data_IF_143591102630
#
_entry.id   IF_143591102630
#
_cell.length_a   1.000
_cell.length_b   1.000
_cell.length_c   1.000
_cell.angle_alpha   90.00
_cell.angle_beta   90.00
_cell.angle_gamma   90.00
#
_symmetry.space_group_name_H-M   'P 1'
#
loop_
_entity.id
_entity.type
_entity.pdbx_description
1 polymer ?
#
# COMPACT_ATOMS: atom_id res chain seq x y z
N UNK A 1 16.53 29.14 -33.33
CA UNK A 1 16.28 28.98 -32.27
C UNK A 1 16.46 27.13 -31.77
N UNK A 2 17.35 27.40 -30.76
CA UNK A 2 17.80 26.16 -30.19
C UNK A 2 16.55 25.32 -29.31
N UNK A 3 16.21 24.29 -29.80
CA UNK A 3 15.33 23.14 -29.28
C UNK A 3 16.09 22.31 -27.94
N UNK A 4 15.45 22.84 -26.49
CA UNK A 4 16.52 22.49 -25.31
C UNK A 4 15.74 20.62 -25.13
N UNK A 5 16.96 20.14 -25.78
CA UNK A 5 16.72 18.36 -25.39
C UNK A 5 16.87 18.40 -23.99
N UNK A 6 16.05 18.21 -23.40
CA UNK A 6 16.70 17.84 -22.01
C UNK A 6 16.80 16.61 -21.70
N UNK A 7 17.78 16.07 -21.97
CA UNK A 7 19.05 14.65 -21.32
C UNK A 7 18.83 14.61 -19.89
N UNK A 8 17.99 14.36 -19.11
CA UNK A 8 17.67 13.98 -18.03
C UNK A 8 18.39 12.68 -17.62
N UNK A 9 19.80 12.82 -17.76
CA UNK A 9 21.02 11.69 -17.74
C UNK A 9 21.72 12.20 -16.62
N UNK A 10 21.12 12.22 -15.44
CA UNK A 10 21.85 12.94 -14.28
C UNK A 10 21.76 11.97 -12.88
N UNK A 11 22.37 11.00 -12.66
CA UNK A 11 22.62 10.25 -11.06
C UNK A 11 22.05 10.60 -10.19
N UNK A 12 20.96 10.78 -10.11
CA UNK A 12 19.83 11.31 -8.84
C UNK A 12 18.96 9.87 -8.68
N UNK A 13 19.46 8.77 -8.71
CA UNK A 13 18.44 7.84 -7.62
C UNK A 13 17.84 8.75 -6.82
N UNK A 14 17.01 9.53 -6.82
CA UNK A 14 15.90 10.59 -6.06
C UNK A 14 15.95 9.79 -4.41
N UNK A 15 16.84 10.87 -3.37
CA UNK A 15 17.06 10.26 -1.97
C UNK A 15 14.77 10.29 -2.16
N UNK A 16 14.30 10.55 -2.49
CA UNK A 16 12.76 10.29 -2.73
C UNK A 16 12.63 8.86 -2.96
N UNK A 17 13.48 8.13 -4.13
CA UNK A 17 12.76 6.64 -4.24
C UNK A 17 13.38 5.80 -2.96
N UNK A 18 14.53 5.99 -2.75
CA UNK A 18 15.61 5.71 -1.45
C UNK A 18 14.35 5.35 -0.39
N UNK A 19 13.77 6.18 -0.21
CA UNK A 19 12.56 6.83 0.82
C UNK A 19 11.55 5.43 0.35
N UNK A 20 11.01 5.61 -0.29
CA UNK A 20 9.63 5.08 -1.24
C UNK A 20 10.59 3.31 -0.89
N UNK A 21 11.12 2.97 -1.56
CA UNK A 21 11.53 1.54 -1.46
C UNK A 21 11.82 1.07 0.30
N UNK A 22 12.33 2.22 1.18
CA UNK A 22 12.08 1.38 2.45
C UNK A 22 10.78 1.43 3.19
N UNK A 23 9.95 2.58 2.66
CA UNK A 23 8.22 2.57 3.02
C UNK A 23 7.69 1.08 2.42
N UNK A 24 8.20 1.00 0.95
CA UNK A 24 7.69 -0.31 0.40
C UNK A 24 8.33 -1.20 1.32
N UNK A 25 9.33 -1.71 1.40
CA UNK A 25 9.93 -2.88 2.37
C UNK A 25 9.37 -3.44 3.75
N UNK A 26 8.99 -2.11 4.38
CA UNK A 26 8.39 -1.92 5.36
C UNK A 26 6.90 -2.57 5.59
N UNK A 27 6.51 -2.15 4.14
CA UNK A 27 5.14 -2.83 4.21
C UNK A 27 5.03 -4.16 3.84
N UNK A 28 6.37 -4.69 3.26
CA UNK A 28 6.62 -5.46 2.58
C UNK A 28 6.26 -7.11 3.67
N UNK A 29 6.89 -6.87 4.59
CA UNK A 29 7.70 -7.48 5.78
C UNK A 29 6.30 -7.58 7.07
N UNK A 30 5.35 -6.34 6.66
CA UNK A 30 4.25 -6.56 7.80
C UNK A 30 3.43 -7.39 7.58
N UNK A 31 3.24 -8.61 8.63
CA UNK A 31 2.10 -9.62 8.79
C UNK A 31 1.04 -9.36 8.44
N UNK A 32 0.35 -8.01 8.42
CA UNK A 32 -0.91 -8.30 7.89
C UNK A 32 -1.19 -7.28 6.13
N UNK A 33 -0.24 -7.08 5.47
CA UNK A 33 -0.07 -6.89 4.26
C UNK A 33 -0.64 -7.48 3.20
N UNK A 34 -0.67 -9.26 3.83
CA UNK A 34 -0.99 -9.96 2.82
C UNK A 34 -2.62 -9.98 2.78
N UNK A 35 -3.00 -9.73 4.22
CA UNK A 35 -4.69 -9.79 4.56
C UNK A 35 -4.89 -8.45 4.38
N UNK A 36 -4.19 -7.21 4.02
CA UNK A 36 -5.18 -5.98 3.19
C UNK A 36 -5.43 -6.17 1.69
N UNK A 37 -4.15 -6.58 1.24
CA UNK A 37 -4.00 -7.06 -0.13
C UNK A 37 -5.63 -7.75 -0.13
N UNK A 38 -5.82 -8.93 0.11
CA UNK A 38 -6.82 -9.58 -0.22
C UNK A 38 -8.07 -9.19 0.07
N UNK A 39 -8.27 -7.87 0.99
CA UNK A 39 -9.49 -6.89 1.10
C UNK A 39 -9.49 -6.01 -0.05
N UNK A 40 -8.55 -5.52 0.15
CA UNK A 40 -8.57 -4.51 -1.15
C UNK A 40 -8.76 -5.41 -2.59
N UNK A 41 -8.45 -6.47 -2.61
CA UNK A 41 -9.28 -7.18 -3.91
C UNK A 41 -10.44 -7.69 -4.32
N UNK A 42 -10.92 -7.05 -2.98
CA UNK A 42 -12.48 -7.52 -3.13
C UNK A 42 -13.11 -6.12 -3.01
N UNK A 43 -14.66 -5.98 -3.66
CA UNK A 43 -15.59 -4.87 -3.56
C UNK A 43 -16.17 -4.84 -2.46
N UNK A 44 -17.06 -3.75 -2.19
CA UNK A 44 -17.80 -3.47 -0.99
C UNK A 44 -19.13 -4.18 -0.98
N UNK A 45 -19.68 -4.85 -2.29
CA UNK A 45 -20.55 -5.22 -3.23
C UNK A 45 -20.10 -6.52 -2.80
N UNK A 46 -19.54 -7.35 -2.71
CA UNK A 46 -18.94 -8.52 -2.54
C UNK A 46 -18.79 -8.82 -1.13
N UNK A 47 -18.21 -7.72 -0.30
CA UNK A 47 -18.11 -7.73 0.77
C UNK A 47 -19.91 -7.92 1.60
N UNK A 48 -20.23 -7.12 0.95
CA UNK A 48 -22.01 -7.02 1.60
C UNK A 48 -22.71 -8.18 0.80
N UNK A 49 -22.35 -8.66 0.08
CA UNK A 49 -23.02 -10.29 -0.24
C UNK A 49 -22.57 -11.11 0.90
N UNK A 50 -21.22 -11.21 1.44
CA UNK A 50 -20.98 -12.09 2.48
C UNK A 50 -21.33 -11.83 4.09
N UNK A 51 -22.52 -10.74 4.37
CA UNK A 51 -23.01 -10.19 5.32
C UNK A 51 -21.69 -9.07 6.09
N UNK A 52 -20.54 -8.69 5.75
CA UNK A 52 -19.82 -8.29 6.51
C UNK A 52 -19.04 -6.79 5.25
N UNK A 53 -18.75 -5.66 6.67
CA UNK A 53 -18.28 -4.59 6.33
C UNK A 53 -16.90 -4.47 6.34
N UNK A 54 -16.27 -3.77 5.05
CA UNK A 54 -14.90 -3.93 5.38
C UNK A 54 -13.85 -3.01 6.81
N UNK A 55 -15.13 -2.00 7.32
CA UNK A 55 -14.32 -2.37 8.50
C UNK A 55 -14.16 -2.89 9.83
N UNK A 56 -15.17 -4.14 9.99
CA UNK A 56 -15.59 -4.90 10.21
C UNK A 56 -13.78 -6.10 10.26
N UNK A 57 -13.92 -6.10 8.87
CA UNK A 57 -12.84 -7.22 8.12
C UNK A 57 -11.04 -6.94 8.93
N UNK A 58 -10.89 -4.75 8.62
CA UNK A 58 -10.21 -4.45 8.87
C UNK A 58 -9.98 -4.30 10.37
N UNK A 59 -10.77 -4.62 11.42
CA UNK A 59 -11.04 -4.79 13.03
C UNK A 59 -10.38 -6.08 12.92
N UNK A 60 -10.95 -7.25 12.28
CA UNK A 60 -10.15 -8.30 12.63
C UNK A 60 -9.08 -8.63 12.33
N UNK A 61 -8.41 -7.84 11.15
CA UNK A 61 -6.89 -7.91 11.13
C UNK A 61 -6.14 -7.42 11.83
N UNK A 62 -6.24 -6.33 12.45
CA UNK A 62 -5.75 -5.67 13.39
C UNK A 62 -6.32 -5.60 15.00
N UNK A 63 -7.06 -6.80 15.22
CA UNK A 63 -7.35 -7.45 16.43
C UNK A 63 -6.38 -7.69 17.33
N UNK A 64 -5.10 -7.85 17.19
CA UNK A 64 -3.95 -7.93 17.63
C UNK A 64 -3.40 -6.73 18.90
N UNK A 65 -3.90 -5.65 17.82
CA UNK A 65 -3.58 -3.76 17.62
C UNK A 65 -4.54 -2.74 18.54
N UNK A 66 -5.98 -3.67 18.20
CA UNK A 66 -6.88 -3.19 18.66
C UNK A 66 -7.03 -3.77 20.52
N UNK A 67 -6.79 -3.20 21.53
CA UNK A 67 -6.88 -3.04 23.10
C UNK A 67 -7.74 -1.93 23.02
N UNK A 68 -8.89 -1.89 23.65
CA UNK A 68 -9.65 -1.17 24.41
C UNK A 68 -9.78 -2.03 25.85
#
# INVERSE_FOLDING_TARGET
MAVANTNITGHKVSVFTALIDMLVRVMENHPHARQIERLNAMSDEDLAAKGLTRQDVIRHIFRDRYYI
#
